data_IF_670646057800
#
_entry.id   IF_670646057800
#
_cell.length_a   1.000
_cell.length_b   1.000
_cell.length_c   1.000
_cell.angle_alpha   90.00
_cell.angle_beta   90.00
_cell.angle_gamma   90.00
#
_symmetry.space_group_name_H-M   'P 1'
#
loop_
_entity.id
_entity.type
_entity.pdbx_description
1 polymer ?
#
# COMPACT_ATOMS: atom_id res chain seq x y z
N UNK A 1 -15.50 -8.82 -12.42
CA UNK A 1 -14.48 -8.71 -12.13
C UNK A 1 -14.52 -7.47 -12.52
N UNK A 2 -13.93 -5.96 -11.57
CA UNK A 2 -14.14 -5.11 -12.01
C UNK A 2 -13.11 -4.55 -13.32
N UNK A 3 -13.30 -4.05 -13.90
CA UNK A 3 -11.98 -3.49 -15.40
C UNK A 3 -11.15 -2.89 -14.64
N UNK A 4 -11.71 -1.48 -13.72
CA UNK A 4 -10.75 -0.65 -13.19
C UNK A 4 -9.54 -1.10 -12.85
N UNK A 5 -10.42 -1.97 -11.54
CA UNK A 5 -9.35 -2.88 -10.56
C UNK A 5 -8.18 -3.63 -11.31
N UNK A 6 -8.39 -4.55 -12.47
CA UNK A 6 -7.80 -5.16 -13.18
C UNK A 6 -6.34 -4.33 -13.97
N UNK A 7 -7.03 -3.17 -14.62
CA UNK A 7 -6.13 -2.09 -14.72
C UNK A 7 -5.14 -1.52 -13.72
N UNK A 8 -5.35 -1.37 -12.56
CA UNK A 8 -4.62 -1.03 -11.58
C UNK A 8 -3.50 -2.21 -11.11
N UNK A 9 -3.99 -3.41 -10.99
CA UNK A 9 -2.97 -4.57 -11.03
C UNK A 9 -2.07 -4.54 -12.01
N UNK A 10 -2.17 -4.52 -13.37
CA UNK A 10 -1.21 -4.24 -14.39
C UNK A 10 -0.70 -3.20 -14.29
N UNK A 11 -0.44 -2.02 -13.82
CA UNK A 11 0.34 -1.14 -13.61
C UNK A 11 0.68 -1.00 -12.43
N UNK A 12 0.08 -1.52 -11.53
CA UNK A 12 1.20 -1.99 -10.55
C UNK A 12 1.88 -3.16 -10.17
N UNK A 13 1.88 -3.84 -10.88
CA UNK A 13 2.83 -5.13 -11.53
C UNK A 13 4.19 -4.49 -12.44
N UNK A 14 4.09 -3.17 -12.93
CA UNK A 14 4.77 -3.15 -13.52
C UNK A 14 5.53 -1.97 -13.44
N UNK A 15 4.77 -1.41 -11.96
CA UNK A 15 5.92 -0.14 -11.57
C UNK A 15 6.90 -0.69 -10.43
N UNK A 16 6.27 -1.94 -9.86
CA UNK A 16 7.23 -2.85 -8.46
C UNK A 16 7.31 -3.47 -9.05
N UNK A 17 8.14 -4.20 -10.55
CA UNK A 17 8.69 -5.24 -10.53
C UNK A 17 10.26 -5.28 -10.60
N UNK A 18 11.02 -4.18 -10.02
CA UNK A 18 12.16 -3.69 -9.45
C UNK A 18 11.98 -3.52 -8.36
N UNK A 19 11.09 -3.66 -7.42
CA UNK A 19 11.38 -3.39 -6.02
C UNK A 19 11.20 -5.20 -5.13
N UNK A 20 12.75 -5.00 -4.03
CA UNK A 20 12.83 -6.10 -3.15
C UNK A 20 11.93 -6.18 -2.42
N UNK A 21 11.32 -5.68 -1.33
CA UNK A 21 10.62 -5.97 -0.13
C UNK A 21 9.21 -5.23 -0.50
N UNK A 22 8.53 -4.68 -1.08
CA UNK A 22 7.08 -4.12 -1.80
C UNK A 22 7.47 -4.27 -2.66
N UNK A 23 7.31 -5.71 -3.47
CA UNK A 23 7.24 -6.44 -4.30
C UNK A 23 5.22 -6.38 -4.93
N UNK A 24 5.43 -6.71 -5.92
CA UNK A 24 3.56 -7.34 -6.37
C UNK A 24 2.89 -7.83 -5.18
N UNK A 25 3.63 -9.27 -5.19
CA UNK A 25 3.20 -9.94 -4.06
C UNK A 25 3.02 -9.41 -2.64
N UNK A 26 3.95 -8.59 -2.08
CA UNK A 26 3.11 -7.83 -0.76
C UNK A 26 2.04 -7.09 -1.28
N UNK A 27 1.71 -6.57 -1.72
CA UNK A 27 0.89 -5.75 -2.57
C UNK A 27 -0.57 -6.41 -2.49
N UNK A 28 -0.22 -8.07 -3.42
CA UNK A 28 -1.36 -8.98 -3.54
C UNK A 28 -2.00 -9.11 -1.99
N UNK A 29 -0.93 -9.69 -1.39
CA UNK A 29 -1.29 -10.22 0.04
C UNK A 29 -1.97 -9.14 1.06
N UNK A 30 -1.43 -7.74 0.88
CA UNK A 30 -1.81 -6.93 1.21
C UNK A 30 -3.64 -6.97 0.71
N UNK A 31 -3.69 -6.37 -0.33
CA UNK A 31 -5.16 -6.61 -0.71
C UNK A 31 -6.28 -7.36 -0.56
N UNK A 32 -5.70 -9.19 -0.56
CA UNK A 32 -6.49 -9.83 -0.31
C UNK A 32 -6.99 -9.80 1.24
N UNK A 33 -5.86 -9.46 1.95
CA UNK A 33 -6.13 -9.28 3.55
C UNK A 33 -7.26 -8.57 4.02
N UNK A 34 -7.06 -7.19 3.15
CA UNK A 34 -7.67 -6.10 3.17
C UNK A 34 -9.21 -6.17 2.69
N UNK A 35 -9.61 -7.07 1.46
CA UNK A 35 -10.91 -7.80 1.25
C UNK A 35 -11.50 -8.64 2.58
N UNK A 36 -10.52 -9.45 3.17
CA UNK A 36 -11.14 -10.26 4.51
C UNK A 36 -11.36 -9.38 5.48
N UNK A 37 -11.06 -8.64 5.99
CA UNK A 37 -11.39 -7.55 6.70
C UNK A 37 -12.48 -7.09 6.32
N UNK A 38 -12.54 -6.81 5.43
CA UNK A 38 -13.87 -5.88 5.09
C UNK A 38 -15.31 -6.58 4.95
N UNK A 39 -14.79 -7.73 4.82
CA UNK A 39 -16.25 -8.80 4.71
C UNK A 39 -17.94 -8.26 5.31
N UNK A 40 -17.28 -8.15 6.93
CA UNK A 40 -18.69 -8.01 7.56
C UNK A 40 -18.32 -6.46 7.81
N UNK A 41 -17.79 -5.70 7.35
CA UNK A 41 -17.84 -4.21 7.61
C UNK A 41 -18.74 -3.15 6.39
N UNK A 42 -19.39 -2.43 6.87
CA UNK A 42 -20.29 -1.43 6.51
C UNK A 42 -18.90 -0.14 5.99
N UNK A 43 -18.11 -0.71 4.56
CA UNK A 43 -17.87 0.05 3.99
C UNK A 43 -17.50 0.29 2.46
N UNK A 44 -16.51 1.04 2.04
CA UNK A 44 -16.49 1.27 0.39
C UNK A 44 -15.43 0.03 -0.17
N UNK A 45 -15.60 -1.04 -0.47
CA UNK A 45 -14.88 -1.65 -1.40
C UNK A 45 -14.01 -1.41 -2.52
N UNK A 46 -14.40 -0.46 -2.95
CA UNK A 46 -13.87 -0.20 -4.29
C UNK A 46 -12.12 0.75 -3.53
N UNK A 47 -13.02 1.75 -3.13
CA UNK A 47 -11.83 2.94 -2.02
C UNK A 47 -11.31 1.96 -1.55
N UNK A 48 -11.18 0.50 -0.74
CA UNK A 48 -10.03 -0.28 0.08
C UNK A 48 -9.29 -0.79 -0.81
N UNK A 49 -9.73 -1.54 -2.69
CA UNK A 49 -9.23 -2.12 -3.60
C UNK A 49 -8.24 -1.71 -4.24
N UNK A 50 -8.78 -0.21 -4.57
CA UNK A 50 -7.62 0.95 -4.88
C UNK A 50 -6.60 1.41 -3.99
N UNK A 51 -7.16 1.21 -2.67
CA UNK A 51 -5.67 2.15 -1.71
C UNK A 51 -5.22 1.37 -1.46
N UNK A 52 -5.68 -0.32 -1.36
CA UNK A 52 -4.66 -1.33 -1.02
C UNK A 52 -3.52 -1.81 -2.36
N UNK A 53 -4.06 -1.72 -3.39
CA UNK A 53 -3.25 -1.82 -4.61
C UNK A 53 -2.24 -0.74 -4.98
N UNK A 54 -2.38 0.52 -4.33
CA UNK A 54 -1.58 1.68 -4.63
C UNK A 54 -0.74 2.27 -3.45
N UNK A 55 -1.09 1.79 -2.83
CA UNK A 55 -0.42 1.80 -1.10
C UNK A 55 1.42 2.23 -1.20
N UNK A 56 1.72 1.24 -2.28
CA UNK A 56 3.04 1.04 -2.36
C UNK A 56 3.56 1.66 -3.79
N UNK A 57 3.20 2.15 -4.34
CA UNK A 57 3.40 2.36 -5.74
C UNK A 57 4.65 3.25 -5.79
N UNK A 58 4.83 4.34 -5.03
CA UNK A 58 5.77 5.08 -4.82
C UNK A 58 7.17 4.71 -4.50
N UNK A 59 6.92 3.44 -3.81
CA UNK A 59 7.96 3.07 -2.75
C UNK A 59 9.46 3.45 -3.36
N UNK A 60 9.85 3.29 -4.92
CA UNK A 60 11.03 3.42 -5.92
C UNK A 60 11.14 4.43 -5.60
N UNK A 61 10.33 5.71 -5.79
CA UNK A 61 10.94 7.03 -5.19
C UNK A 61 11.39 7.53 -3.64
N UNK A 62 10.93 6.72 -2.56
CA UNK A 62 11.97 7.04 -1.37
C UNK A 62 13.43 5.68 -1.34
N UNK A 63 13.03 4.58 -2.58
CA UNK A 63 14.61 3.98 -2.25
C UNK A 63 15.41 4.82 -3.16
N UNK A 64 14.66 5.69 -3.97
CA UNK A 64 16.27 6.31 -5.48
C UNK A 64 16.25 7.88 -4.66
N UNK A 65 15.77 8.00 -3.19
CA UNK A 65 16.16 9.57 -2.58
C UNK A 65 17.17 9.01 -1.51
N UNK A 66 18.51 9.68 -2.24
CA UNK A 66 19.76 9.72 -0.85
C UNK A 66 19.41 10.65 0.22
N UNK A 67 18.51 11.59 -0.10
CA UNK A 67 18.32 12.46 1.41
C UNK A 67 17.49 11.80 2.22
N UNK A 68 17.11 10.92 2.37
CA UNK A 68 15.68 9.80 3.36
C UNK A 68 14.85 10.72 3.38
N UNK A 69 14.44 11.93 3.09
CA UNK A 69 13.44 12.97 3.13
C UNK A 69 11.93 12.12 2.76
N UNK A 70 12.11 11.56 1.38
CA UNK A 70 10.48 11.18 0.61
C UNK A 70 10.22 9.94 1.54
N UNK A 71 8.53 10.75 1.31
CA UNK A 71 8.12 9.48 2.26
C UNK A 71 7.09 8.68 1.08
N UNK A 72 7.12 7.42 1.06
CA UNK A 72 6.55 6.65 -0.25
C UNK A 72 5.18 6.89 0.04
N UNK A 73 4.57 6.82 1.12
CA UNK A 73 3.19 7.05 1.34
C UNK A 73 2.55 8.32 0.32
N UNK A 74 3.46 9.52 0.73
CA UNK A 74 2.84 10.83 0.44
C UNK A 74 3.11 10.42 -1.41
N UNK A 75 4.13 9.96 -2.14
CA UNK A 75 4.39 9.84 -3.31
C UNK A 75 3.64 8.73 -4.25
N UNK A 76 3.18 7.64 -3.42
CA UNK A 76 2.54 6.87 -3.74
C UNK A 76 0.95 7.35 -3.96
N UNK A 77 0.54 8.42 -2.52
CA UNK A 77 -1.03 8.90 -2.89
C UNK A 77 -0.70 10.14 -4.53
N UNK A 78 0.44 11.04 -4.40
CA UNK A 78 0.44 11.69 -5.77
C UNK A 78 0.43 10.54 -7.22
N UNK A 79 0.70 9.47 -6.68
CA UNK A 79 1.06 8.72 -7.92
C UNK A 79 -0.40 8.15 -8.50
N UNK A 80 -0.78 7.73 -7.58
CA UNK A 80 -2.63 7.31 -7.52
C UNK A 80 -3.14 8.29 -8.14
N UNK A 81 -3.28 9.85 -8.30
CA UNK A 81 -4.35 10.58 -8.19
C UNK A 81 -4.38 10.60 -9.98
N UNK A 82 -3.89 10.25 -10.84
CA UNK A 82 -3.42 10.46 -12.42
C UNK A 82 -4.18 9.46 -12.98
N UNK A 83 -3.47 8.18 -12.32
CA UNK A 83 -4.09 6.56 -11.98
C UNK A 83 -5.52 6.49 -12.54
N UNK A 84 -6.32 6.83 -11.00
CA UNK A 84 -7.66 7.19 -10.67
C UNK A 84 -8.52 7.81 -11.85
N UNK A 85 -7.98 9.26 -11.92
CA UNK A 85 -8.44 10.40 -12.83
C UNK A 85 -8.54 9.67 -14.25
N UNK A 86 -7.54 8.40 -14.81
CA UNK A 86 -7.44 7.93 -16.04
C UNK A 86 -8.37 6.90 -15.66
N UNK A 87 -9.08 6.44 -15.22
CA UNK A 87 -10.22 5.14 -14.74
C UNK A 87 -11.31 5.48 -14.20
N UNK A 88 -11.07 6.86 -14.52
CA UNK A 88 -13.23 7.31 -14.49
C UNK A 88 -13.09 7.51 -12.76
N UNK A 89 -12.81 7.39 -11.81
CA UNK A 89 -13.23 7.74 -10.35
C UNK A 89 -13.52 9.06 -10.34
N UNK A 90 -14.62 9.62 -9.31
CA UNK A 90 -14.58 10.61 -8.76
C UNK A 90 -13.40 11.25 -7.77
N UNK A 91 -13.82 12.87 -7.81
CA UNK A 91 -12.87 13.53 -7.28
C UNK A 91 -12.81 13.07 -5.97
N UNK A 92 -14.20 12.76 -5.24
CA UNK A 92 -14.23 12.42 -3.52
C UNK A 92 -13.48 11.22 -3.73
N UNK A 93 -13.82 9.93 -4.31
CA UNK A 93 -13.28 8.96 -4.28
C UNK A 93 -11.78 8.68 -4.28
N UNK A 94 -11.31 9.70 -4.90
CA UNK A 94 -9.83 9.56 -5.22
C UNK A 94 -9.61 10.13 -4.05
N UNK A 95 -9.74 11.37 -3.22
CA UNK A 95 -9.81 11.96 -1.91
C UNK A 95 -9.40 10.53 -1.28
N UNK A 96 -10.53 9.96 -1.01
CA UNK A 96 -10.64 9.20 -0.05
C UNK A 96 -9.41 8.13 -0.18
N UNK A 97 -9.31 7.62 -1.23
CA UNK A 97 -8.30 6.56 -1.12
C UNK A 97 -6.91 6.76 -1.27
N UNK A 98 -6.96 8.34 -1.18
CA UNK A 98 -5.54 9.02 -1.12
C UNK A 98 -5.05 8.97 0.28
N UNK A 99 -6.33 9.41 0.72
CA UNK A 99 -6.22 10.15 2.56
C UNK A 99 -6.25 8.04 2.82
N UNK A 100 -6.66 7.11 2.48
CA UNK A 100 -6.07 5.65 2.79
C UNK A 100 -5.01 5.75 2.56
N UNK A 101 -4.14 5.68 1.39
CA UNK A 101 -2.35 5.80 0.95
C UNK A 101 -2.01 6.46 2.39
N UNK A 102 -2.15 7.78 2.01
CA UNK A 102 -1.55 8.99 2.71
C UNK A 102 -1.42 8.20 4.34
N UNK A 103 -1.98 7.50 5.10
CA UNK A 103 -2.20 7.13 6.46
C UNK A 103 -1.97 5.77 6.78
N UNK A 104 -1.41 4.99 5.70
CA UNK A 104 -1.39 3.40 5.47
C UNK A 104 0.11 3.43 6.32
N UNK A 105 1.10 3.80 7.00
CA UNK A 105 2.66 4.52 7.47
C UNK A 105 1.92 3.95 8.81
N UNK A 106 3.05 3.51 10.08
CA UNK A 106 2.73 4.05 11.37
C UNK A 106 3.74 4.85 12.03
N UNK A 107 4.79 5.34 11.15
CA UNK A 107 5.63 5.94 11.75
C UNK A 107 5.38 7.60 11.55
N UNK A 108 4.45 8.10 11.25
CA UNK A 108 3.61 9.07 11.06
C UNK A 108 2.67 9.79 11.63
N UNK A 109 2.28 11.17 11.55
CA UNK A 109 0.89 11.87 12.45
C UNK A 109 0.14 11.40 11.34
N UNK A 110 -0.29 11.08 10.19
CA UNK A 110 -1.10 10.66 9.21
C UNK A 110 -2.16 9.43 10.09
N UNK A 111 -2.88 9.27 11.08
CA UNK A 111 -3.87 8.21 11.37
C UNK A 111 -4.88 8.06 10.38
N UNK A 112 -5.12 6.80 10.18
CA UNK A 112 -6.07 6.67 9.67
C UNK A 112 -7.54 6.97 10.22
N UNK A 113 -8.04 7.45 9.91
CA UNK A 113 -9.80 8.12 10.53
C UNK A 113 -10.71 7.04 10.05
N UNK A 114 -11.19 6.54 8.84
CA UNK A 114 -11.92 6.40 8.29
C UNK A 114 -12.08 4.70 8.20
N UNK A 115 -13.11 4.05 8.68
CA UNK A 115 -12.51 2.53 8.06
C UNK A 115 -11.79 1.72 7.33
N UNK A 116 -12.26 2.63 5.97
CA UNK A 116 -11.46 2.17 5.10
C UNK A 116 -9.96 2.29 4.88
N UNK A 117 -9.81 3.55 6.01
CA UNK A 117 -8.59 3.73 5.80
C UNK A 117 -7.98 3.02 7.10
N UNK A 118 -8.38 2.61 7.94
CA UNK A 118 -8.02 1.77 9.22
C UNK A 118 -7.51 0.19 8.37
N UNK A 119 -9.11 -0.52 7.98
CA UNK A 119 -8.67 -1.57 7.30
C UNK A 119 -7.38 -1.74 6.01
N UNK A 120 -7.36 -0.78 5.28
CA UNK A 120 -6.05 -1.03 4.58
C UNK A 120 -4.79 -0.64 5.69
N UNK A 121 -4.41 0.01 6.72
CA UNK A 121 -3.76 0.13 7.37
C UNK A 121 -3.27 -1.25 8.35
N UNK A 122 -4.46 -1.92 8.53
CA UNK A 122 -4.57 -3.20 9.70
C UNK A 122 -4.15 -4.23 8.10
N UNK A 123 -4.64 -4.54 7.28
CA UNK A 123 -4.23 -5.51 6.29
C UNK A 123 -2.19 -5.38 6.13
N UNK A 124 -2.16 -4.37 6.21
CA UNK A 124 -0.30 -3.84 5.90
C UNK A 124 0.33 -3.85 7.17
N UNK A 125 0.08 -3.51 7.99
CA UNK A 125 0.78 -3.61 9.78
C UNK A 125 0.58 -5.52 10.07
N UNK A 126 -0.36 -6.38 9.70
CA UNK A 126 -0.80 -7.76 9.27
C UNK A 126 0.54 -8.59 8.56
N UNK A 127 0.92 -7.95 7.54
CA UNK A 127 2.33 -8.48 6.71
C UNK A 127 3.86 -8.16 7.77
N UNK A 128 3.22 -7.53 8.74
CA UNK A 128 5.35 -7.43 9.31
C UNK A 128 5.18 -8.35 10.55
N UNK A 129 3.64 -9.15 11.21
CA UNK A 129 3.44 -10.34 11.86
C UNK A 129 3.61 -11.56 11.26
N UNK A 130 3.40 -12.45 12.05
CA UNK A 130 3.38 -14.14 11.94
C UNK A 130 4.65 -14.59 10.77
N UNK A 131 3.98 -15.55 10.25
CA UNK A 131 5.87 -16.35 9.57
C UNK A 131 5.96 -15.13 8.26
N UNK A 132 5.18 -14.41 7.93
CA UNK A 132 5.83 -13.46 6.28
C UNK A 132 6.53 -12.66 7.56
N UNK A 133 6.53 -11.89 8.58
CA UNK A 133 6.73 -10.88 9.16
C UNK A 133 8.11 -11.38 10.17
N UNK A 134 8.50 -12.45 10.41
CA UNK A 134 9.46 -13.30 10.41
C UNK A 134 10.37 -13.36 9.47
N UNK A 135 9.95 -14.00 8.38
CA UNK A 135 11.26 -14.16 7.19
C UNK A 135 11.72 -12.71 7.09
N UNK A 136 10.33 -11.54 6.94
CA UNK A 136 11.41 -10.26 6.15
C UNK A 136 12.41 -9.68 7.28
N UNK A 137 11.65 -9.99 8.82
CA UNK A 137 12.83 -9.49 10.09
C UNK A 137 14.36 -9.57 9.46
N UNK A 138 14.16 -11.09 9.37
CA UNK A 138 15.96 -11.96 8.99
C UNK A 138 16.56 -11.36 7.59
N UNK A 139 15.49 -11.28 6.71
CA UNK A 139 16.40 -10.60 5.33
C UNK A 139 16.21 -9.16 5.88
N UNK A 140 15.78 -8.63 6.96
CA UNK A 140 16.46 -7.01 7.13
C UNK A 140 17.16 -7.17 7.72
N UNK A 141 17.70 -7.64 8.87
CA UNK A 141 18.63 -8.24 9.41
C UNK A 141 19.69 -8.49 8.69
N UNK A 142 19.91 -9.17 7.77
CA UNK A 142 21.43 -9.75 6.94
C UNK A 142 21.30 -8.94 5.58
N UNK A 143 20.34 -8.15 5.25
CA UNK A 143 20.71 -6.85 4.28
C UNK A 143 21.76 -5.64 5.41
N UNK A 144 21.34 -5.18 6.74
CA UNK A 144 21.90 -4.52 6.99
C UNK A 144 22.94 -5.17 8.09
N UNK A 145 23.90 -6.22 7.94
CA UNK A 145 24.66 -7.17 8.68
C UNK A 145 24.14 -6.95 9.81
N UNK A 146 23.20 -7.17 10.41
CA UNK A 146 22.75 -6.84 11.97
C UNK A 146 22.79 -8.05 12.68
N UNK A 147 23.04 -8.04 14.03
CA UNK A 147 22.87 -9.40 14.89
C UNK A 147 21.58 -9.70 15.37
N UNK A 148 21.11 -11.15 15.29
CA UNK A 148 19.81 -11.65 15.32
C UNK A 148 19.48 -11.55 16.88
N UNK A 149 20.96 -11.80 17.78
CA UNK A 149 20.44 -11.71 19.14
C UNK A 149 22.14 -10.87 19.73
#
# INVERSE_FOLDING_TARGET
>A
MDEKIEKIKEIVEKELAFCSAHNFDHVMRVYNLALHLAENEEVDLDVIKAAALLHDIGGKKEVDDPTGKTDHAIESAKMAEPILNNLGYSEDEIKHIQDCIISHRYRTENKPQTKEAKIVFDADKLETVGAIGIARAFVWVGRNNAHIY
#
